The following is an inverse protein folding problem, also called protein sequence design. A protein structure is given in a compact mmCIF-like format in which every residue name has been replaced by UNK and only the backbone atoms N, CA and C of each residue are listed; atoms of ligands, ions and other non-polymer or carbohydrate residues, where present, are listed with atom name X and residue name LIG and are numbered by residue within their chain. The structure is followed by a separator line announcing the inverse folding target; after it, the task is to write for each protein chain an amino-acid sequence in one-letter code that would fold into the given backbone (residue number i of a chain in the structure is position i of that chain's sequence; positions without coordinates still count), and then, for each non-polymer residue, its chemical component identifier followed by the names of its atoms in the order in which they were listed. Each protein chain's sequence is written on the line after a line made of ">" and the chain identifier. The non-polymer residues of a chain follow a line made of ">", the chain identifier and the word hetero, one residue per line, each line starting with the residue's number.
data_IF_309076119506
#
_entry.id   IF_309076119506
#
_cell.length_a   1.000
_cell.length_b   1.000
_cell.length_c   1.000
_cell.angle_alpha   90.00
_cell.angle_beta   90.00
_cell.angle_gamma   90.00
#
_symmetry.space_group_name_H-M   'P 1'
#
loop_
_entity.id
_entity.type
_entity.pdbx_description
1 polymer ?
#
# COMPACT_ATOMS: atom_id res chain seq x y z
N UNK A 1 39.93 42.24 33.96
CA UNK A 1 40.19 41.58 32.62
C UNK A 1 39.80 40.36 32.59
N UNK A 2 40.10 39.78 33.59
CA UNK A 2 39.27 38.17 33.97
C UNK A 2 37.71 37.92 33.65
N UNK A 3 37.19 38.48 34.07
CA UNK A 3 36.15 38.69 34.48
C UNK A 3 35.10 39.18 32.76
N UNK A 4 35.86 40.13 32.27
CA UNK A 4 35.36 40.44 31.01
C UNK A 4 35.66 39.45 29.68
N UNK A 5 36.56 38.58 29.50
CA UNK A 5 36.42 37.26 28.71
C UNK A 5 35.81 36.18 29.11
N UNK A 6 35.39 36.23 30.70
CA UNK A 6 35.05 35.14 31.00
C UNK A 6 32.84 35.63 30.77
N UNK A 7 32.82 36.69 30.56
CA UNK A 7 31.48 37.11 30.15
C UNK A 7 31.22 37.42 28.19
N UNK A 8 31.96 37.58 27.60
CA UNK A 8 32.35 37.43 26.63
C UNK A 8 31.80 35.75 25.73
N UNK A 9 32.36 34.76 26.63
CA UNK A 9 32.31 33.51 26.16
C UNK A 9 31.18 33.07 26.55
N UNK A 10 30.22 33.88 27.76
CA UNK A 10 29.24 33.24 28.09
C UNK A 10 28.21 33.52 27.17
N UNK A 11 27.98 34.95 26.73
CA UNK A 11 27.11 35.53 25.79
C UNK A 11 27.38 35.03 24.39
N UNK A 12 28.46 34.35 24.09
CA UNK A 12 28.60 33.89 22.69
C UNK A 12 27.96 32.60 22.67
N UNK A 13 28.30 31.67 24.04
CA UNK A 13 27.51 30.38 24.18
C UNK A 13 25.89 30.48 24.10
N UNK A 14 25.43 31.74 24.82
CA UNK A 14 23.77 31.59 25.13
C UNK A 14 23.35 31.81 23.62
N UNK A 15 24.05 32.43 22.51
CA UNK A 15 23.45 32.88 21.07
C UNK A 15 23.81 31.40 20.23
N UNK A 16 24.71 30.56 20.82
CA UNK A 16 24.80 29.06 20.03
C UNK A 16 23.95 28.17 20.44
N UNK A 17 23.31 28.07 22.01
CA UNK A 17 22.27 27.16 22.26
C UNK A 17 21.12 27.78 22.38
N UNK A 18 20.56 29.09 21.80
CA UNK A 18 19.80 29.57 20.97
C UNK A 18 19.55 28.91 19.57
N UNK A 19 20.58 29.01 19.17
CA UNK A 19 20.35 28.57 17.21
C UNK A 19 20.53 27.48 17.35
N UNK A 20 21.15 26.37 18.70
CA UNK A 20 20.78 24.54 18.32
C UNK A 20 19.11 24.36 19.02
N UNK A 21 18.88 25.03 19.88
CA UNK A 21 17.30 25.00 20.18
C UNK A 21 16.55 24.93 18.69
N UNK A 22 16.68 26.38 18.34
CA UNK A 22 15.57 26.76 17.28
C UNK A 22 15.88 25.75 16.13
N UNK A 23 17.51 25.10 15.39
CA UNK A 23 17.27 24.05 15.12
C UNK A 23 16.71 22.67 14.96
N UNK A 24 17.30 22.63 16.62
CA UNK A 24 16.56 20.90 17.32
C UNK A 24 14.39 21.30 17.03
N UNK A 25 14.44 22.55 17.50
CA UNK A 25 12.55 22.37 16.89
C UNK A 25 11.97 22.34 15.33
N UNK A 26 13.19 22.61 14.43
CA UNK A 26 13.08 22.89 13.04
C UNK A 26 13.14 20.82 12.44
N UNK A 27 14.45 20.20 13.21
CA UNK A 27 14.81 18.81 13.00
C UNK A 27 13.32 18.30 13.04
N UNK A 28 12.61 18.64 14.38
CA UNK A 28 11.25 17.65 15.20
C UNK A 28 10.54 17.76 14.32
N UNK A 29 10.08 18.90 13.55
CA UNK A 29 8.78 19.25 12.00
C UNK A 29 9.03 18.61 11.34
N UNK A 30 10.49 18.74 10.82
CA UNK A 30 10.85 17.96 9.36
C UNK A 30 10.33 15.88 9.88
N UNK A 31 10.95 15.57 10.83
CA UNK A 31 10.82 14.16 11.14
C UNK A 31 9.40 13.79 11.22
N UNK A 32 8.65 14.41 11.80
CA UNK A 32 7.49 14.54 12.12
C UNK A 32 6.32 14.26 11.54
N UNK A 33 6.56 15.10 9.87
CA UNK A 33 6.39 15.55 8.27
C UNK A 33 6.80 13.98 7.79
N UNK A 34 7.86 13.36 7.47
CA UNK A 34 8.45 12.67 7.52
C UNK A 34 8.38 10.91 7.63
N UNK A 35 7.80 10.96 8.98
CA UNK A 35 6.94 9.75 9.82
C UNK A 35 5.54 9.40 9.26
N UNK A 36 4.74 10.82 9.51
CA UNK A 36 3.65 11.17 8.61
C UNK A 36 3.44 10.00 6.86
N UNK A 37 4.50 10.94 6.47
CA UNK A 37 4.41 10.69 5.09
C UNK A 37 5.11 8.91 4.78
N UNK A 38 6.03 8.80 5.37
CA UNK A 38 6.46 7.43 5.34
C UNK A 38 4.85 6.44 6.32
N UNK A 39 4.39 6.72 6.85
CA UNK A 39 3.02 6.15 7.35
C UNK A 39 2.08 5.99 5.90
N UNK A 40 1.92 7.12 5.41
CA UNK A 40 0.82 7.02 4.22
C UNK A 40 1.39 5.61 2.92
N UNK A 41 2.73 6.10 2.78
CA UNK A 41 3.42 4.93 2.16
C UNK A 41 3.07 4.12 2.25
N UNK A 42 3.67 3.73 3.33
CA UNK A 42 3.53 1.99 4.38
C UNK A 42 2.09 1.80 3.53
N UNK A 43 1.20 2.70 4.33
CA UNK A 43 -0.31 1.95 3.84
C UNK A 43 -0.69 2.05 2.41
N UNK A 44 -0.25 2.48 1.64
CA UNK A 44 -0.47 2.60 0.04
C UNK A 44 0.33 1.41 -0.44
N UNK A 45 1.69 0.87 -0.11
CA UNK A 45 2.31 -0.29 -0.34
C UNK A 45 1.83 -1.29 0.22
N UNK A 46 0.78 -1.41 1.60
CA UNK A 46 0.73 -2.36 2.02
C UNK A 46 -0.56 -2.75 1.69
N UNK A 47 -1.54 -2.08 0.67
CA UNK A 47 -3.00 -2.12 -0.42
C UNK A 47 -2.45 -3.57 -1.38
N UNK A 48 -3.80 -4.54 -1.57
CA UNK A 48 -3.61 -5.46 -2.01
C UNK A 48 -4.07 -4.45 -3.67
N UNK A 49 -3.50 -5.12 -4.39
CA UNK A 49 -3.66 -4.68 -6.19
C UNK A 49 -4.38 -5.86 -6.83
N UNK A 50 -5.55 -6.47 -6.83
CA UNK A 50 -6.06 -7.13 -7.27
C UNK A 50 -6.49 -6.63 -8.83
N UNK A 51 -6.02 -7.40 -9.58
CA UNK A 51 -5.86 -7.28 -11.29
C UNK A 51 -6.74 -8.34 -12.14
N UNK A 52 -7.48 -7.91 -12.79
CA UNK A 52 -8.34 -9.11 -13.63
C UNK A 52 -7.72 -8.75 -15.21
N UNK A 53 -7.95 -9.86 -15.98
CA UNK A 53 -7.56 -10.22 -17.36
C UNK A 53 -7.89 -11.36 -17.95
N UNK A 54 -8.59 -11.44 -19.36
CA UNK A 54 -8.37 -12.54 -19.99
C UNK A 54 -7.48 -13.13 -20.57
N UNK A 55 -6.81 -14.09 -20.72
CA UNK A 55 -5.73 -14.71 -21.20
C UNK A 55 -6.24 -15.96 -22.13
N UNK A 56 -5.67 -16.19 -23.14
CA UNK A 56 -6.02 -17.13 -24.22
C UNK A 56 -4.70 -18.38 -24.25
N UNK A 57 -5.39 -19.62 -24.00
CA UNK A 57 -5.05 -20.81 -23.66
C UNK A 57 -4.09 -20.77 -25.11
N UNK A 58 -2.77 -21.33 -25.17
CA UNK A 58 -2.33 -21.84 -26.34
C UNK A 58 -2.79 -22.63 -27.44
N UNK A 59 -4.12 -22.81 -27.17
CA UNK A 59 -4.82 -23.87 -28.23
C UNK A 59 -5.69 -23.11 -28.94
N UNK A 60 -6.14 -21.58 -28.44
CA UNK A 60 -7.01 -21.07 -28.73
C UNK A 60 -8.50 -21.34 -28.37
N UNK A 61 -9.03 -22.33 -28.22
CA UNK A 61 -9.94 -22.56 -27.59
C UNK A 61 -10.66 -22.52 -27.06
N UNK A 62 -10.41 -22.27 -25.93
CA UNK A 62 -10.42 -21.30 -24.51
C UNK A 62 -9.74 -20.22 -24.01
N UNK A 63 -10.82 -19.01 -23.70
CA UNK A 63 -10.57 -17.96 -22.52
C UNK A 63 -10.16 -18.12 -21.10
N UNK A 64 -9.45 -18.10 -20.27
CA UNK A 64 -9.11 -18.01 -19.62
C UNK A 64 -9.40 -16.45 -18.34
N UNK A 65 -10.39 -16.51 -17.53
CA UNK A 65 -10.57 -14.99 -16.48
C UNK A 65 -9.14 -15.46 -15.21
N UNK A 66 -8.34 -14.28 -15.34
CA UNK A 66 -7.59 -14.26 -14.61
C UNK A 66 -7.57 -13.04 -13.49
N UNK A 67 -7.21 -13.85 -12.47
CA UNK A 67 -7.66 -12.77 -10.57
C UNK A 67 -6.64 -13.11 -10.18
N UNK A 68 -5.82 -11.84 -9.92
CA UNK A 68 -4.93 -12.15 -9.71
C UNK A 68 -4.62 -10.79 -8.42
N UNK A 69 -3.68 -10.95 -7.56
CA UNK A 69 -3.47 -10.01 -6.48
C UNK A 69 -1.71 -9.84 -6.52
N UNK A 70 -1.20 -8.73 -7.33
CA UNK A 70 0.51 -8.27 -7.37
C UNK A 70 0.76 -7.28 -6.67
N UNK A 71 -0.43 -7.32 -5.60
CA UNK A 71 0.30 -5.89 -4.02
C UNK A 71 0.80 -6.79 -3.45
N UNK A 72 1.05 -6.27 -2.48
CA UNK A 72 2.31 -7.05 -1.61
C UNK A 72 1.85 -7.73 -0.18
N UNK A 73 0.74 -7.05 -0.28
CA UNK A 73 -0.23 -7.73 0.63
C UNK A 73 -1.48 -8.42 0.86
N UNK A 74 -2.20 -9.40 0.73
CA UNK A 74 -3.06 -10.44 0.81
C UNK A 74 -4.35 -9.64 0.96
N UNK A 75 -5.41 -9.68 -0.43
CA UNK A 75 -6.81 -9.31 -0.64
C UNK A 75 -7.97 -10.26 -0.63
N UNK A 76 -8.91 -9.86 -0.51
CA UNK A 76 -9.89 -10.43 -0.33
C UNK A 76 -11.22 -10.29 -1.85
N UNK A 77 -11.47 -10.79 -2.66
CA UNK A 77 -12.02 -10.80 -3.53
C UNK A 77 -13.43 -11.20 -2.93
N UNK A 78 -14.37 -9.83 -2.89
CA UNK A 78 -15.86 -10.48 -2.04
C UNK A 78 -17.00 -11.08 -2.90
N UNK A 79 -16.68 -10.80 -4.08
CA UNK A 79 -18.16 -11.20 -5.37
C UNK A 79 -17.46 -10.66 -6.78
N UNK A 80 -17.70 -11.84 -7.58
CA UNK A 80 -17.49 -11.40 -9.29
C UNK A 80 -19.18 -11.52 -9.44
N UNK A 81 -19.15 -10.59 -10.09
CA UNK A 81 -20.79 -10.00 -10.92
C UNK A 81 -20.68 -9.76 -12.19
N UNK A 82 -21.32 -10.19 -12.98
CA UNK A 82 -21.14 -10.27 -14.64
C UNK A 82 -22.28 -9.30 -14.86
N UNK A 83 -22.60 -8.60 -16.00
CA UNK A 83 -23.56 -7.73 -16.78
C UNK A 83 -23.35 -8.22 -18.24
N UNK A 84 -24.16 -8.84 -18.59
CA UNK A 84 -25.35 -9.48 -18.68
C UNK A 84 -25.01 -10.49 -17.63
N UNK A 85 -25.87 -11.07 -17.21
CA UNK A 85 -25.98 -12.25 -15.97
C UNK A 85 -25.44 -13.48 -16.87
N UNK A 86 -24.35 -14.38 -16.60
CA UNK A 86 -24.07 -15.91 -17.42
C UNK A 86 -25.20 -16.77 -17.22
N UNK A 87 -25.97 -17.41 -17.99
CA UNK A 87 -26.73 -18.71 -17.40
C UNK A 87 -25.82 -19.48 -17.81
N UNK A 88 -25.35 -20.31 -16.56
CA UNK A 88 -24.42 -21.63 -16.43
C UNK A 88 -25.63 -22.68 -16.36
N UNK A 89 -27.14 -22.65 -17.04
CA UNK A 89 -27.58 -23.79 -17.09
C UNK A 89 -27.35 -24.70 -18.52
N UNK A 90 -27.10 -23.57 -19.63
CA UNK A 90 -27.23 -23.79 -20.79
C UNK A 90 -25.34 -24.54 -21.25
N UNK A 91 -24.59 -24.84 -20.02
CA UNK A 91 -23.52 -25.15 -20.10
C UNK A 91 -23.79 -26.39 -20.29
N UNK A 92 -22.79 -27.17 -21.32
CA UNK A 92 -22.70 -28.74 -21.52
C UNK A 92 -21.59 -29.42 -20.43
N UNK A 93 -20.79 -28.53 -20.00
CA UNK A 93 -19.95 -28.85 -19.13
C UNK A 93 -20.31 -29.33 -17.44
N UNK A 94 -20.62 -29.93 -17.01
CA UNK A 94 -20.54 -31.04 -15.90
C UNK A 94 -19.67 -31.36 -14.98
N UNK A 95 -19.16 -29.62 -14.89
CA UNK A 95 -18.13 -29.70 -13.75
C UNK A 95 -18.54 -29.87 -12.27
N UNK A 96 -18.23 -30.75 -11.61
CA UNK A 96 -18.75 -30.66 -10.03
C UNK A 96 -18.55 -29.91 -9.00
N UNK A 97 -18.37 -28.58 -9.44
CA UNK A 97 -17.54 -27.13 -9.03
C UNK A 97 -18.63 -26.35 -9.05
N UNK A 98 -19.10 -24.87 -8.27
CA UNK A 98 -19.57 -24.05 -8.35
C UNK A 98 -19.19 -23.39 -9.19
N UNK A 99 -19.81 -22.31 -10.07
CA UNK A 99 -19.28 -21.42 -10.63
C UNK A 99 -18.48 -20.39 -10.48
N UNK A 100 -17.58 -19.61 -10.68
CA UNK A 100 -16.80 -18.43 -9.81
C UNK A 100 -17.64 -17.63 -10.09
N UNK A 101 -18.44 -17.20 -10.30
CA UNK A 101 -19.66 -15.99 -9.74
C UNK A 101 -20.14 -16.16 -8.92
N UNK A 102 -20.35 -17.21 -8.10
CA UNK A 102 -21.05 -17.78 -7.05
C UNK A 102 -20.13 -17.84 -6.18
N UNK A 103 -18.79 -17.73 -6.30
CA UNK A 103 -17.88 -17.93 -5.20
C UNK A 103 -17.79 -16.26 -4.76
N UNK A 104 -17.81 -16.68 -3.05
CA UNK A 104 -17.86 -15.44 -2.57
C UNK A 104 -16.67 -15.20 -1.60
N UNK A 105 -15.65 -14.68 -1.20
CA UNK A 105 -15.13 -14.51 0.09
C UNK A 105 -13.56 -15.23 -0.07
N UNK A 106 -13.12 -15.26 -1.71
CA UNK A 106 -12.13 -15.85 -2.09
C UNK A 106 -10.75 -15.20 -1.45
N UNK A 107 -9.83 -15.16 -1.10
CA UNK A 107 -8.63 -14.94 -0.64
C UNK A 107 -7.60 -14.91 -1.43
N UNK A 108 -6.66 -14.11 -1.76
CA UNK A 108 -6.04 -13.77 -2.83
C UNK A 108 -4.56 -13.15 -1.94
N UNK A 109 -3.71 -14.45 -1.72
CA UNK A 109 -2.19 -14.31 -1.68
C UNK A 109 -1.35 -13.20 -2.22
N UNK A 110 -0.56 -12.47 -2.20
CA UNK A 110 0.27 -12.08 -3.05
C UNK A 110 1.36 -12.64 -3.97
N UNK A 111 1.22 -12.37 -4.96
CA UNK A 111 2.08 -13.80 -5.67
C UNK A 111 3.25 -13.37 -6.11
#
# INVERSE_FOLDING_TARGET
>A
MLNFFINNKEFLSIIFNFITSLTSIIVVIFTYRNLRELKIARFEESRAYITFYIDKFKNDLFFSLIIKNFGKSSGKLISIKLNPPLDWSKTSANIGLSPITECKNIYLAPD
#
